data_IF_505256154813
#
_entry.id   IF_505256154813
#
_cell.length_a   1.000
_cell.length_b   1.000
_cell.length_c   1.000
_cell.angle_alpha   90.00
_cell.angle_beta   90.00
_cell.angle_gamma   90.00
#
_symmetry.space_group_name_H-M   'P 1'
#
loop_
_entity.id
_entity.type
_entity.pdbx_description
1 polymer ?
#
# COMPACT_ATOMS: atom_id res chain seq x y z
N UNK A 1 -21.64 -0.56 -2.28
CA UNK A 1 -20.77 0.61 -1.93
C UNK A 1 -19.46 0.68 -1.90
N UNK A 2 -18.67 0.77 -2.17
CA UNK A 2 -17.28 1.03 -2.36
C UNK A 2 -16.38 2.36 -2.70
N UNK A 3 -15.59 2.28 -1.41
CA UNK A 3 -14.79 3.40 -0.88
C UNK A 3 -13.79 3.44 -2.06
N UNK A 4 -12.89 4.27 -2.39
CA UNK A 4 -11.73 4.41 -3.30
C UNK A 4 -11.22 3.29 -3.50
N UNK A 5 -10.20 2.92 -4.71
CA UNK A 5 -9.67 1.56 -5.00
C UNK A 5 -8.18 2.56 -5.34
N UNK A 6 -7.45 1.90 -4.24
CA UNK A 6 -5.91 2.28 -3.78
C UNK A 6 -4.85 0.82 -3.84
N UNK A 7 -3.49 1.58 -4.17
CA UNK A 7 -2.36 0.88 -4.20
C UNK A 7 -1.96 1.42 -2.38
N UNK A 8 -1.52 0.32 -1.68
CA UNK A 8 -0.99 0.69 -0.54
C UNK A 8 0.58 0.05 -0.81
N UNK A 9 1.34 0.98 -0.50
CA UNK A 9 2.80 0.52 -0.85
C UNK A 9 3.15 -0.20 0.51
N UNK A 10 4.30 -0.65 0.16
CA UNK A 10 5.01 -1.74 1.70
C UNK A 10 5.41 -1.12 2.20
N UNK A 11 5.48 0.31 2.28
CA UNK A 11 6.05 1.28 3.43
C UNK A 11 5.09 1.23 4.45
N UNK A 12 3.67 1.48 3.80
CA UNK A 12 3.15 1.81 5.25
C UNK A 12 2.78 0.51 5.77
N UNK A 13 2.30 -0.77 4.93
CA UNK A 13 2.34 -2.14 5.66
C UNK A 13 3.44 -2.30 6.95
N UNK A 14 4.86 -1.98 6.47
CA UNK A 14 5.78 -2.02 7.47
C UNK A 14 5.70 -1.09 9.00
N UNK A 15 5.00 -0.03 8.04
CA UNK A 15 4.99 1.12 9.14
C UNK A 15 3.81 0.63 10.30
N UNK A 16 2.96 -0.34 9.53
CA UNK A 16 1.77 -0.94 10.51
C UNK A 16 2.36 -1.50 11.43
N UNK A 17 3.41 -2.61 11.08
CA UNK A 17 3.43 -3.58 11.25
C UNK A 17 4.33 -3.47 12.46
N UNK A 18 5.11 -2.61 12.75
CA UNK A 18 6.56 -2.15 13.51
C UNK A 18 6.16 -1.09 14.19
N UNK A 19 5.43 -0.68 14.18
CA UNK A 19 4.35 0.08 15.15
C UNK A 19 4.19 -0.15 16.76
N UNK A 20 4.34 0.59 17.40
CA UNK A 20 3.90 0.16 18.98
C UNK A 20 2.14 0.25 18.99
N UNK A 21 1.52 1.03 18.50
CA UNK A 21 0.38 1.14 18.51
C UNK A 21 -0.35 0.89 17.17
N UNK A 22 -2.12 0.70 16.87
CA UNK A 22 -2.58 0.49 16.05
C UNK A 22 -3.09 1.82 14.98
N UNK A 23 -2.95 2.90 16.35
CA UNK A 23 -3.98 4.28 15.87
C UNK A 23 -3.14 5.22 14.81
N UNK A 24 -1.76 4.73 14.95
CA UNK A 24 -0.89 5.50 13.52
C UNK A 24 -1.76 5.66 12.36
N UNK A 25 -1.46 7.03 11.59
CA UNK A 25 -2.27 6.92 10.42
C UNK A 25 -2.14 5.47 9.92
N UNK A 26 -0.62 4.98 9.28
CA UNK A 26 -0.72 4.03 8.59
C UNK A 26 -1.37 2.51 9.02
N UNK A 27 -1.72 2.07 10.47
CA UNK A 27 -2.50 1.17 10.81
C UNK A 27 -4.18 2.23 10.81
N UNK A 28 -4.32 3.13 10.69
CA UNK A 28 -6.52 3.65 10.25
C UNK A 28 -6.11 3.11 8.50
N UNK A 29 -5.13 3.66 7.85
CA UNK A 29 -5.36 2.76 6.48
C UNK A 29 -5.69 1.30 6.47
N UNK A 30 -4.54 0.82 7.30
CA UNK A 30 -5.03 -0.68 7.10
C UNK A 30 -6.28 -1.32 7.90
N UNK A 31 -6.38 -0.53 9.05
CA UNK A 31 -8.08 -0.85 8.75
C UNK A 31 -8.89 -0.70 8.42
N UNK A 32 -8.73 0.77 7.90
CA UNK A 32 -9.47 0.96 6.76
C UNK A 32 -10.29 -0.12 5.23
N UNK A 33 -9.02 -0.51 5.09
CA UNK A 33 -8.69 -1.61 4.22
C UNK A 33 -9.42 -2.60 4.69
N UNK A 34 -8.95 -3.31 5.55
CA UNK A 34 -9.76 -4.70 6.66
C UNK A 34 -11.24 -4.54 6.53
N UNK A 35 -11.86 -3.32 6.71
CA UNK A 35 -12.82 -2.86 6.62
C UNK A 35 -13.97 -2.54 5.58
N UNK A 36 -13.02 -2.71 4.01
CA UNK A 36 -13.47 -2.05 3.05
C UNK A 36 -13.99 -0.98 2.99
N UNK A 37 -13.72 0.08 3.82
CA UNK A 37 -13.92 1.43 3.25
C UNK A 37 -12.96 2.26 2.70
N UNK A 38 -11.91 1.24 2.22
CA UNK A 38 -10.85 1.03 1.15
C UNK A 38 -11.07 -0.24 0.13
N UNK A 39 -10.63 0.14 -1.01
CA UNK A 39 -10.88 -1.17 -1.86
C UNK A 39 -8.96 -1.41 -1.39
N UNK A 40 -8.70 -2.52 -1.94
CA UNK A 40 -7.19 -2.66 -1.97
C UNK A 40 -7.12 -3.29 -3.10
N UNK A 41 -6.07 -2.87 -4.05
CA UNK A 41 -5.55 -3.50 -5.46
C UNK A 41 -4.32 -4.61 -5.00
N UNK A 42 -4.36 -5.78 -5.11
CA UNK A 42 -2.67 -6.64 -5.45
C UNK A 42 -2.71 -7.49 -6.99
N UNK A 43 -1.09 -7.38 -6.85
CA UNK A 43 -0.64 -8.58 -7.78
C UNK A 43 0.67 -9.03 -7.02
N UNK A 44 1.03 -10.05 -7.81
CA UNK A 44 1.54 -10.80 -7.62
C UNK A 44 3.36 -10.45 -7.33
N UNK A 45 3.86 -9.58 -7.96
CA UNK A 45 4.77 -8.74 -7.71
C UNK A 45 4.43 -7.96 -6.34
N UNK A 46 3.50 -7.44 -5.67
CA UNK A 46 2.99 -6.56 -4.50
C UNK A 46 3.41 -7.54 -3.61
N UNK A 47 2.70 -8.43 -3.75
CA UNK A 47 2.93 -10.10 -2.35
C UNK A 47 4.49 -10.66 -2.61
N UNK A 48 5.17 -10.44 -3.54
CA UNK A 48 6.08 -10.88 -3.56
C UNK A 48 7.15 -9.51 -2.57
N UNK A 49 7.22 -9.01 -2.92
CA UNK A 49 7.57 -7.60 -2.40
C UNK A 49 7.79 -7.29 -1.36
N UNK A 50 6.52 -7.42 -0.75
CA UNK A 50 5.48 -7.72 0.65
C UNK A 50 6.38 -8.60 1.32
N UNK A 51 6.53 -9.93 1.15
CA UNK A 51 7.18 -10.95 1.60
C UNK A 51 8.37 -10.80 1.85
N UNK A 52 9.08 -10.62 1.16
CA UNK A 52 10.59 -9.94 0.87
C UNK A 52 11.02 -9.22 2.01
N UNK A 53 10.31 -8.02 2.21
CA UNK A 53 10.64 -6.89 3.08
C UNK A 53 10.12 -7.14 4.45
N UNK A 54 9.02 -7.97 4.65
CA UNK A 54 8.68 -8.41 6.15
C UNK A 54 9.51 -9.37 6.51
N UNK A 55 10.26 -10.20 5.24
CA UNK A 55 11.65 -11.24 5.86
C UNK A 55 12.64 -10.86 5.87
N UNK A 56 13.15 -10.01 5.75
CA UNK A 56 14.39 -9.00 6.07
C UNK A 56 14.28 -9.35 7.59
N UNK A 57 15.92 -9.21 8.19
CA UNK A 57 15.98 -9.69 9.60
C UNK A 57 15.74 -8.35 10.19
N UNK A 58 16.44 -7.20 9.86
CA UNK A 58 15.96 -5.98 10.06
C UNK A 58 14.47 -5.81 10.63
N UNK A 59 13.69 -5.74 9.63
CA UNK A 59 12.58 -5.65 9.76
C UNK A 59 11.35 -6.51 10.59
N UNK A 60 11.67 -8.23 10.40
CA UNK A 60 11.37 -8.71 11.20
C UNK A 60 11.75 -9.02 12.62
N UNK A 61 12.68 -8.42 12.88
CA UNK A 61 13.01 -8.48 14.41
C UNK A 61 12.06 -7.01 15.05
N UNK A 62 11.29 -6.42 14.37
CA UNK A 62 10.80 -4.90 14.49
C UNK A 62 9.35 -4.68 14.65
N UNK A 63 9.14 -6.16 14.29
CA UNK A 63 7.48 -6.52 13.97
C UNK A 63 7.15 -6.78 14.80
N UNK A 64 6.34 -5.70 15.73
CA UNK A 64 5.68 -5.86 17.18
C UNK A 64 4.41 -6.84 17.83
N UNK A 65 4.11 -7.36 16.60
CA UNK A 65 2.53 -8.31 17.48
C UNK A 65 2.56 -9.23 15.90
N UNK A 66 2.80 -10.76 16.13
CA UNK A 66 2.58 -11.61 14.98
C UNK A 66 1.25 -11.83 15.10
N UNK A 67 0.04 -11.41 15.77
CA UNK A 67 -1.26 -11.66 15.30
C UNK A 67 -1.84 -10.24 14.60
N UNK A 68 -1.10 -8.89 14.60
CA UNK A 68 -1.49 -8.05 14.48
C UNK A 68 -0.80 -8.38 12.63
N UNK A 69 0.34 -9.08 12.55
CA UNK A 69 0.65 -9.52 11.04
C UNK A 69 -0.01 -10.64 10.17
N UNK A 70 -0.81 -11.45 11.21
CA UNK A 70 -1.68 -12.17 10.48
C UNK A 70 -2.83 -11.64 10.41
N UNK A 71 -3.07 -11.00 11.08
CA UNK A 71 -4.70 -10.33 10.78
C UNK A 71 -4.65 -9.39 9.38
N UNK A 72 -3.63 -8.46 9.00
CA UNK A 72 -3.17 -7.45 7.94
C UNK A 72 -2.89 -8.33 6.69
N UNK A 73 -2.13 -9.93 7.25
CA UNK A 73 -2.01 -10.94 6.03
C UNK A 73 -3.27 -10.84 5.12
N UNK A 74 -4.28 -11.26 6.40
CA UNK A 74 -5.56 -11.86 6.32
C UNK A 74 -6.37 -10.50 5.62
N UNK A 75 -6.35 -9.96 6.10
CA UNK A 75 -7.05 -9.01 5.76
C UNK A 75 -6.97 -8.37 4.10
N UNK A 76 -5.40 -8.67 3.74
CA UNK A 76 -4.86 -8.19 2.48
C UNK A 76 -5.84 -9.39 1.17
N UNK A 77 -5.70 -10.66 2.04
CA UNK A 77 -5.51 -11.67 1.47
C UNK A 77 -7.17 -11.88 0.85
N UNK A 78 -8.22 -11.55 1.86
CA UNK A 78 -9.47 -11.53 2.01
C UNK A 78 -10.54 -10.53 1.34
N UNK A 79 -9.88 -9.20 1.52
CA UNK A 79 -10.53 -8.00 1.10
C UNK A 79 -9.95 -7.52 -0.47
N UNK A 80 -8.76 -8.04 -0.75
CA UNK A 80 -7.92 -7.13 -1.97
C UNK A 80 -8.43 -7.60 -3.13
N UNK A 81 -8.25 -7.26 -3.64
CA UNK A 81 -8.40 -7.51 -5.75
C UNK A 81 -7.22 -7.80 -6.36
N UNK A 82 -6.90 -9.07 -6.86
CA UNK A 82 -5.55 -9.45 -7.09
C UNK A 82 -6.37 -9.13 -8.94
N UNK A 83 -5.04 -8.62 -9.29
CA UNK A 83 -4.56 -7.80 -10.81
C UNK A 83 -3.36 -8.39 -11.91
N UNK A 84 -3.20 -8.29 -12.81
CA UNK A 84 -2.17 -9.49 -13.44
C UNK A 84 -1.84 -8.26 -14.55
N UNK A 85 -1.03 -7.14 -13.82
CA UNK A 85 -0.31 -6.24 -14.38
C UNK A 85 0.66 -6.64 -15.67
N UNK A 86 0.66 -5.94 -16.38
CA UNK A 86 1.29 -5.87 -18.01
C UNK A 86 2.75 -4.86 -17.14
N UNK A 87 4.02 -5.50 -17.16
CA UNK A 87 5.45 -4.40 -17.37
C UNK A 87 5.36 -3.37 -18.50
N UNK A 88 5.45 -2.23 -17.50
CA UNK A 88 5.35 -0.98 -17.91
C UNK A 88 7.05 -0.85 -18.34
N UNK A 89 7.61 0.11 -19.17
CA UNK A 89 8.79 1.03 -19.05
C UNK A 89 8.66 2.46 -18.71
N UNK A 90 8.33 2.47 -17.67
CA UNK A 90 7.87 4.04 -17.04
C UNK A 90 8.80 5.41 -17.51
N UNK A 91 8.36 6.25 -17.27
CA UNK A 91 9.52 7.59 -17.85
C UNK A 91 10.27 7.17 -16.55
N UNK A 92 11.81 7.83 -15.97
CA UNK A 92 12.48 7.86 -14.90
C UNK A 92 12.25 9.17 -14.34
N UNK A 93 11.21 8.82 -13.67
CA UNK A 93 10.18 9.87 -12.62
C UNK A 93 10.35 8.87 -11.48
N UNK A 94 10.38 7.82 -11.26
CA UNK A 94 9.96 6.41 -10.33
C UNK A 94 11.47 6.08 -10.25
N UNK A 95 11.75 5.60 -9.23
CA UNK A 95 13.07 4.76 -9.06
C UNK A 95 12.61 3.02 -9.51
N UNK A 96 13.69 2.23 -10.36
CA UNK A 96 12.81 1.30 -10.98
C UNK A 96 12.35 0.27 -10.36
N UNK A 97 13.17 -0.06 -8.92
CA UNK A 97 12.03 -0.50 -8.10
C UNK A 97 10.96 -0.33 -7.17
N UNK A 98 10.29 0.75 -7.94
CA UNK A 98 8.79 0.89 -7.48
C UNK A 98 7.75 0.99 -8.49
N UNK A 99 8.92 0.50 -9.74
CA UNK A 99 7.55 0.43 -10.99
C UNK A 99 6.82 -0.53 -11.19
N UNK A 100 6.79 -1.94 -9.86
CA UNK A 100 5.58 -2.52 -10.02
C UNK A 100 4.49 -1.88 -9.21
N UNK A 101 4.45 -1.00 -8.31
CA UNK A 101 3.75 -0.10 -7.72
C UNK A 101 2.07 0.87 -8.89
N UNK A 102 3.40 1.36 -9.83
CA UNK A 102 2.86 1.87 -11.09
C UNK A 102 1.82 1.20 -11.60
N UNK A 103 2.52 -0.31 -11.98
CA UNK A 103 2.21 -1.37 -13.19
C UNK A 103 0.70 -1.78 -12.44
N UNK A 104 0.60 -1.65 -11.31
CA UNK A 104 -0.51 -2.13 -10.39
C UNK A 104 -1.61 -0.93 -10.51
N UNK A 105 -0.96 -0.12 -10.17
CA UNK A 105 -1.90 1.18 -10.24
C UNK A 105 -2.78 1.97 -11.56
N UNK A 106 -1.90 1.44 -12.22
CA UNK A 106 -2.36 1.16 -13.64
C UNK A 106 -3.69 0.36 -14.29
N UNK A 107 -2.84 -0.81 -13.89
CA UNK A 107 -3.96 -1.80 -14.40
C UNK A 107 -5.29 -1.66 -13.72
N UNK A 108 -5.00 -1.36 -12.34
CA UNK A 108 -5.74 -1.26 -11.49
C UNK A 108 -7.47 -0.12 -11.65
N UNK A 109 -6.81 1.10 -12.75
CA UNK A 109 -6.99 2.68 -12.45
C UNK A 109 -7.13 2.75 -11.14
N UNK A 110 -6.49 3.18 -10.08
CA UNK A 110 -6.44 3.16 -8.80
C UNK A 110 -6.54 4.32 -8.97
N UNK A 111 -7.29 4.84 -7.97
CA UNK A 111 -7.71 6.39 -7.28
C UNK A 111 -6.49 7.05 -6.08
N UNK A 112 -5.93 6.15 -5.75
CA UNK A 112 -4.69 6.23 -4.86
C UNK A 112 -3.79 5.72 -4.65
N UNK A 113 -1.93 5.66 -4.51
CA UNK A 113 -0.98 5.03 -4.48
C UNK A 113 -0.85 5.88 -2.92
N UNK A 114 -1.14 5.11 -2.09
CA UNK A 114 -0.54 5.42 -0.43
C UNK A 114 0.82 5.38 0.12
N UNK A 115 1.31 6.25 0.22
CA UNK A 115 3.05 5.73 0.65
C UNK A 115 3.48 6.55 1.65
N UNK A 116 4.74 6.41 1.99
CA UNK A 116 5.82 6.73 2.81
C UNK A 116 6.87 7.58 2.13
N UNK A 117 6.96 6.89 0.83
CA UNK A 117 8.29 6.91 0.39
C UNK A 117 8.37 8.24 -0.58
N UNK A 118 9.39 9.15 0.18
CA UNK A 118 9.36 10.80 -0.94
C UNK A 118 9.55 10.08 -2.26
N UNK A 119 9.97 8.98 -2.70
CA UNK A 119 10.83 9.05 -3.47
C UNK A 119 9.28 8.34 -5.05
N UNK A 120 8.35 8.60 -4.29
CA UNK A 120 6.97 8.31 -5.09
C UNK A 120 6.06 9.28 -4.99
N UNK A 121 6.13 10.57 -3.95
CA UNK A 121 5.00 11.29 -3.51
C UNK A 121 5.75 12.81 -4.38
N UNK A 122 6.89 13.05 -5.11
CA UNK A 122 7.66 14.06 -5.07
C UNK A 122 7.42 14.14 -7.00
N UNK A 123 7.36 13.13 -7.27
CA UNK A 123 7.63 13.24 -8.91
C UNK A 123 5.71 13.61 -9.51
N UNK A 124 5.50 14.13 -10.39
CA UNK A 124 4.60 14.18 -11.13
C UNK A 124 4.70 12.74 -12.09
N UNK A 125 2.70 12.13 -11.89
CA UNK A 125 2.95 10.51 -12.36
C UNK A 125 2.59 10.52 -13.76
N UNK A 126 3.00 9.51 -14.00
CA UNK A 126 2.54 9.65 -16.06
C UNK A 126 0.87 9.34 -16.24
N UNK A 127 0.09 8.92 -15.30
CA UNK A 127 -1.04 8.66 -15.55
C UNK A 127 -2.22 9.39 -14.62
N UNK A 128 -3.58 9.60 -14.65
CA UNK A 128 -4.07 9.92 -13.44
C UNK A 128 -3.83 9.00 -12.57
N UNK A 129 -3.65 9.37 -11.70
CA UNK A 129 -3.63 8.68 -9.92
C UNK A 129 -3.08 9.51 -9.03
N UNK A 130 -3.65 9.67 -8.21
CA UNK A 130 -2.89 10.60 -6.43
C UNK A 130 -2.41 9.62 -5.91
N UNK A 131 -0.99 10.56 -5.53
CA UNK A 131 -0.27 9.55 -4.78
C UNK A 131 0.58 10.46 -3.59
N UNK A 132 0.08 10.15 -2.15
CA UNK A 132 -0.63 10.13 -1.00
C UNK A 132 0.01 9.71 0.19
N UNK A 133 0.09 10.52 1.20
CA UNK A 133 0.66 9.64 2.71
C UNK A 133 -0.57 9.71 3.16
N UNK A 134 -0.43 8.69 4.21
CA UNK A 134 -1.28 8.23 5.35
C UNK A 134 -2.61 9.25 5.69
N UNK A 135 -1.53 10.18 6.39
CA UNK A 135 -2.01 11.35 6.68
C UNK A 135 -2.48 12.51 6.08
N UNK A 136 -2.67 12.26 5.04
CA UNK A 136 -3.35 13.34 3.92
C UNK A 136 -4.68 12.48 3.15
N UNK A 137 -4.48 11.31 3.06
CA UNK A 137 -5.93 11.03 2.87
C UNK A 137 -6.74 10.69 3.96
N UNK A 138 -6.07 10.07 4.87
CA UNK A 138 -7.44 10.96 5.93
C UNK A 138 -7.89 11.68 6.35
N UNK A 139 -7.28 12.29 6.06
CA UNK A 139 -7.55 14.32 6.30
C UNK A 139 -8.51 14.49 5.38
N UNK A 140 -8.53 13.98 4.03
CA UNK A 140 -9.70 13.92 3.02
C UNK A 140 -10.54 12.93 2.91
N UNK A 141 -10.77 11.85 3.78
CA UNK A 141 -11.88 10.70 3.89
C UNK A 141 -11.88 10.62 5.52
N UNK A 142 -12.69 11.65 5.91
CA UNK A 142 -12.92 11.98 7.65
C UNK A 142 -13.54 10.52 7.72
N UNK A 143 -14.06 9.93 6.98
CA UNK A 143 -15.21 8.79 7.41
C UNK A 143 -14.32 7.57 7.42
N UNK A 144 -13.38 7.19 7.36
CA UNK A 144 -12.54 6.31 7.35
C UNK A 144 -11.46 5.56 8.84
#
# INVERSE_FOLDING_TARGET
MSGPLVVVDTSVVIAHLTALSVSTPSGRIMHACGAGSLRVALSDAYLRELFEVVTRPNVESQIKSASRAFVTATDLWIHGTLYHPMRIDWPTVVDREDHWVLDLAWAAEADFIITLDSHLTKPAMPFPVEVVEPVDLLARLPGI
#
